data_IF_038986366533
#
_entry.id   IF_038986366533
#
_cell.length_a   1.000
_cell.length_b   1.000
_cell.length_c   1.000
_cell.angle_alpha   90.00
_cell.angle_beta   90.00
_cell.angle_gamma   90.00
#
_symmetry.space_group_name_H-M   'P 1'
#
loop_
_entity.id
_entity.type
_entity.pdbx_description
1 polymer ?
#
# COMPACT_ATOMS: atom_id res chain seq x y z
N UNK A 1 -0.14 5.36 -22.68
CA UNK A 1 1.11 5.23 -23.40
C UNK A 1 1.74 6.76 -23.55
N UNK A 2 2.30 7.71 -23.02
CA UNK A 2 3.20 8.74 -23.60
C UNK A 2 3.99 8.97 -25.02
N UNK A 3 3.12 10.20 -25.85
CA UNK A 3 3.79 10.25 -27.31
C UNK A 3 5.50 10.59 -27.49
N UNK A 4 6.23 10.49 -28.45
CA UNK A 4 7.15 10.65 -28.29
C UNK A 4 7.57 11.78 -28.34
N UNK A 5 6.40 13.02 -28.77
CA UNK A 5 6.46 14.30 -28.38
C UNK A 5 6.45 14.56 -26.88
N UNK A 6 5.66 14.13 -26.53
CA UNK A 6 5.52 14.46 -24.50
C UNK A 6 6.51 14.07 -23.87
N UNK A 7 7.67 12.81 -24.14
CA UNK A 7 9.06 12.48 -23.78
C UNK A 7 9.76 13.64 -24.28
N UNK A 8 9.89 14.03 -25.32
CA UNK A 8 10.60 14.99 -25.94
C UNK A 8 10.68 16.18 -25.02
N UNK A 9 9.54 16.93 -25.01
CA UNK A 9 9.30 17.82 -24.38
C UNK A 9 9.62 17.93 -22.79
N UNK A 10 9.22 16.63 -22.00
CA UNK A 10 9.51 16.35 -20.17
C UNK A 10 11.20 16.41 -20.79
N UNK A 11 12.13 15.91 -21.69
CA UNK A 11 13.58 15.67 -21.53
C UNK A 11 14.17 17.43 -21.76
N UNK A 12 13.37 18.15 -22.23
CA UNK A 12 13.69 19.62 -22.68
C UNK A 12 13.01 20.19 -21.25
N UNK A 13 12.44 20.18 -20.86
CA UNK A 13 11.86 20.86 -19.41
C UNK A 13 13.13 20.55 -18.15
N UNK A 14 13.24 19.17 -18.00
CA UNK A 14 14.29 18.50 -17.36
C UNK A 14 15.84 18.92 -17.35
N UNK A 15 16.07 19.60 -18.91
CA UNK A 15 17.30 19.83 -19.15
C UNK A 15 17.40 21.52 -18.68
N UNK A 16 16.33 22.53 -19.20
CA UNK A 16 15.89 23.78 -18.83
C UNK A 16 15.73 23.93 -17.16
N UNK A 17 15.69 22.86 -16.52
CA UNK A 17 15.77 22.89 -14.90
C UNK A 17 17.21 22.56 -14.60
N UNK A 18 18.01 21.61 -15.15
CA UNK A 18 19.21 21.59 -14.97
C UNK A 18 20.14 22.83 -15.54
N UNK A 19 19.69 23.97 -15.91
CA UNK A 19 20.70 25.00 -16.68
C UNK A 19 20.07 26.10 -15.75
N UNK A 20 18.62 25.83 -15.38
CA UNK A 20 18.21 27.06 -13.87
C UNK A 20 19.07 27.17 -12.84
N UNK A 21 18.65 25.90 -12.02
CA UNK A 21 18.76 25.58 -10.92
C UNK A 21 19.80 24.72 -10.26
N UNK A 22 20.45 23.73 -11.62
CA UNK A 22 22.16 23.36 -11.32
C UNK A 22 21.85 22.07 -10.35
N UNK A 23 20.58 21.46 -10.51
CA UNK A 23 19.98 19.79 -9.90
C UNK A 23 18.94 19.65 -11.29
N UNK A 24 18.83 18.34 -11.52
CA UNK A 24 18.40 17.59 -12.06
C UNK A 24 17.40 16.50 -11.01
N UNK A 25 16.40 17.69 -10.57
CA UNK A 25 15.72 17.13 -9.56
C UNK A 25 13.57 17.04 -10.05
N UNK A 26 13.52 15.99 -11.37
CA UNK A 26 11.94 16.16 -11.67
C UNK A 26 11.48 15.51 -9.84
N UNK A 27 10.30 17.00 -10.38
CA UNK A 27 9.81 16.60 -9.25
C UNK A 27 8.51 16.05 -9.21
N UNK A 28 8.17 14.85 -8.70
CA UNK A 28 6.83 13.99 -8.65
C UNK A 28 5.79 14.69 -7.78
N UNK A 29 4.95 14.63 -8.96
CA UNK A 29 3.47 15.25 -8.78
C UNK A 29 2.52 14.27 -8.09
N UNK A 30 2.16 14.86 -6.91
CA UNK A 30 1.01 13.90 -5.85
C UNK A 30 -0.11 14.92 -5.85
N UNK A 31 -1.21 14.42 -6.18
CA UNK A 31 -2.57 14.68 -5.87
C UNK A 31 -2.59 14.32 -4.57
N UNK A 32 -3.83 15.40 -4.16
CA UNK A 32 -4.60 15.05 -2.51
C UNK A 32 -5.95 15.88 -2.62
N UNK A 33 -6.61 14.88 -2.29
CA UNK A 33 -7.83 15.64 -2.30
C UNK A 33 -8.10 15.91 -0.95
N UNK A 34 -8.74 17.10 -1.10
CA UNK A 34 -8.79 17.57 0.09
C UNK A 34 -10.51 17.65 0.60
N UNK A 35 -11.78 17.53 0.51
CA UNK A 35 -13.35 17.07 0.48
C UNK A 35 -13.27 15.79 1.61
N UNK A 36 -14.09 16.03 2.65
CA UNK A 36 -14.71 14.97 3.80
C UNK A 36 -14.04 14.34 4.68
N UNK A 37 -12.93 15.41 5.09
CA UNK A 37 -12.19 15.29 6.36
C UNK A 37 -13.11 15.50 7.50
N UNK A 38 -13.03 14.77 8.70
CA UNK A 38 -13.47 15.33 9.99
C UNK A 38 -12.73 16.78 10.47
N UNK A 39 -11.61 16.69 9.85
CA UNK A 39 -11.01 18.19 10.51
C UNK A 39 -11.07 19.41 9.67
N UNK A 40 -11.78 18.78 8.15
CA UNK A 40 -11.85 19.82 7.49
C UNK A 40 -10.50 20.01 6.78
N UNK A 41 -10.66 21.06 5.67
CA UNK A 41 -9.82 21.32 4.38
C UNK A 41 -8.51 21.51 4.86
N UNK A 42 -8.72 22.48 5.80
CA UNK A 42 -6.89 23.17 5.93
C UNK A 42 -6.00 22.22 6.50
N UNK A 43 -6.57 21.31 7.77
CA UNK A 43 -6.02 19.87 8.22
C UNK A 43 -5.24 19.02 7.04
N UNK A 44 -6.00 19.12 6.11
CA UNK A 44 -4.94 18.45 5.06
C UNK A 44 -4.37 19.23 4.20
N UNK A 45 -4.73 20.32 3.95
CA UNK A 45 -3.58 21.88 3.29
C UNK A 45 -2.04 21.86 4.32
N UNK A 46 -2.51 22.02 5.67
CA UNK A 46 -1.26 21.52 6.39
C UNK A 46 -0.09 20.91 6.33
N UNK A 47 -1.41 19.40 5.92
CA UNK A 47 -0.01 18.33 5.77
C UNK A 47 0.68 18.08 4.31
N UNK A 48 -0.07 18.81 3.14
CA UNK A 48 0.33 18.50 2.20
C UNK A 48 1.91 20.06 2.22
N UNK A 49 1.23 21.19 2.69
CA UNK A 49 2.48 22.09 2.93
C UNK A 49 3.66 21.39 3.29
N UNK A 50 3.68 20.75 4.63
CA UNK A 50 4.08 20.32 5.51
C UNK A 50 5.04 19.39 4.52
N UNK A 51 4.64 18.38 3.82
CA UNK A 51 5.04 17.50 3.14
C UNK A 51 6.06 17.97 1.82
N UNK A 52 5.24 18.85 1.31
CA UNK A 52 6.21 20.05 0.21
C UNK A 52 7.55 20.41 0.84
N UNK A 53 7.44 21.30 2.27
CA UNK A 53 8.20 21.70 2.72
C UNK A 53 9.40 20.80 2.63
N UNK A 54 9.00 20.00 3.15
CA UNK A 54 10.55 18.70 3.74
C UNK A 54 11.05 18.14 2.85
N UNK A 55 10.54 17.87 1.90
CA UNK A 55 11.08 17.02 0.11
C UNK A 55 10.56 18.12 -0.95
N UNK A 56 12.03 18.40 -1.19
CA UNK A 56 12.35 19.18 -2.47
C UNK A 56 11.68 18.26 -4.08
N UNK A 57 11.71 17.44 -3.46
CA UNK A 57 11.64 16.77 -5.37
C UNK A 57 10.15 15.96 -5.30
N UNK A 58 8.98 16.62 -4.26
CA UNK A 58 7.67 16.55 -4.35
C UNK A 58 7.13 17.71 -4.92
N UNK A 59 5.98 17.96 -5.64
CA UNK A 59 5.07 18.64 -5.66
C UNK A 59 3.74 18.13 -5.66
N UNK A 60 3.27 18.90 -4.66
CA UNK A 60 1.51 18.91 -4.17
C UNK A 60 0.85 19.48 -4.91
N UNK A 61 -0.65 18.57 -5.89
CA UNK A 61 -1.48 19.34 -6.31
C UNK A 61 -2.39 19.31 -5.43
N UNK A 62 -3.43 20.39 -4.59
CA UNK A 62 -4.97 20.28 -4.11
C UNK A 62 -5.66 20.07 -5.19
N UNK A 63 -7.09 19.23 -5.27
CA UNK A 63 -8.17 18.98 -5.47
C UNK A 63 -9.28 19.19 -4.72
N UNK A 64 -9.63 19.78 -4.78
CA UNK A 64 -10.91 20.43 -3.99
C UNK A 64 -10.99 21.58 -3.34
N UNK A 65 -11.98 22.39 -3.15
CA UNK A 65 -12.45 24.02 -2.81
C UNK A 65 -12.37 24.07 -0.81
N UNK A 66 -11.98 25.10 -0.38
CA UNK A 66 -11.58 25.22 0.80
C UNK A 66 -10.42 25.32 1.59
N UNK A 67 -10.23 26.38 2.70
CA UNK A 67 -9.02 26.23 3.07
C UNK A 67 -8.32 27.28 2.35
N UNK A 68 -7.00 27.50 2.84
CA UNK A 68 -5.94 28.76 2.06
C UNK A 68 -4.64 27.89 2.12
N UNK A 69 -3.92 28.19 0.89
CA UNK A 69 -2.69 27.18 0.62
C UNK A 69 -2.22 28.39 -0.79
N UNK A 70 -1.11 28.43 -0.77
CA UNK A 70 -0.22 29.01 -1.99
C UNK A 70 0.26 27.76 -2.80
N UNK A 71 -0.07 26.27 -2.57
CA UNK A 71 0.12 25.27 -3.46
C UNK A 71 -1.22 24.83 -4.65
N UNK A 72 -0.50 24.68 -5.81
CA UNK A 72 -1.20 24.33 -6.83
C UNK A 72 -2.08 24.02 -6.63
N UNK A 73 -3.94 24.28 -7.33
CA UNK A 73 -5.09 24.27 -6.90
C UNK A 73 -5.65 23.62 -8.12
N UNK A 74 -6.40 22.63 -7.88
CA UNK A 74 -7.73 22.16 -8.83
C UNK A 74 -8.76 22.30 -8.36
N UNK A 75 -9.99 23.33 -8.88
CA UNK A 75 -11.08 23.55 -7.47
C UNK A 75 -11.89 21.97 -8.29
N UNK A 76 -13.11 21.75 -6.92
CA UNK A 76 -13.85 21.03 -7.31
C UNK A 76 -14.72 21.10 -5.89
N UNK A 77 -15.96 21.26 -6.64
CA UNK A 77 -16.91 21.26 -5.26
C UNK A 77 -18.05 20.26 -4.41
N UNK A 78 -17.58 19.16 -4.58
CA UNK A 78 -17.98 17.46 -4.34
C UNK A 78 -16.26 16.73 -4.04
N UNK A 79 -17.27 16.10 -3.42
CA UNK A 79 -15.63 14.86 -2.76
C UNK A 79 -16.37 14.02 -4.76
N UNK A 80 -16.88 13.75 -5.15
CA UNK A 80 -17.20 13.08 -6.66
C UNK A 80 -16.48 13.81 -7.74
N UNK A 81 -16.64 15.21 -7.83
CA UNK A 81 -16.11 15.76 -8.93
C UNK A 81 -14.38 15.94 -8.38
N UNK A 82 -14.00 15.90 -7.41
CA UNK A 82 -12.47 15.65 -7.01
C UNK A 82 -11.81 14.46 -7.25
N UNK A 83 -12.80 13.44 -6.89
CA UNK A 83 -12.38 12.10 -7.46
C UNK A 83 -11.83 11.94 -8.98
N UNK A 84 -13.16 12.48 -9.75
CA UNK A 84 -13.21 12.71 -11.28
C UNK A 84 -11.96 12.93 -11.61
N UNK A 85 -11.90 14.50 -11.34
CA UNK A 85 -10.42 15.02 -11.60
C UNK A 85 -9.08 14.49 -11.52
N UNK A 86 -8.91 13.84 -10.12
CA UNK A 86 -7.81 13.01 -9.59
C UNK A 86 -7.77 11.60 -10.56
N UNK A 87 -8.58 11.19 -10.72
CA UNK A 87 -8.61 9.81 -11.78
C UNK A 87 -8.33 10.70 -13.28
N UNK A 88 -8.83 11.65 -14.24
CA UNK A 88 -8.47 12.34 -15.12
C UNK A 88 -6.81 12.65 -15.03
N UNK A 89 -6.78 13.41 -14.09
CA UNK A 89 -5.59 13.40 -13.98
C UNK A 89 -4.05 12.35 -14.03
N UNK A 90 -4.60 11.67 -13.32
CA UNK A 90 -3.52 10.63 -13.38
C UNK A 90 -3.14 9.67 -14.71
N UNK A 91 -5.02 9.50 -15.05
CA UNK A 91 -5.37 8.68 -16.67
C UNK A 91 -3.80 9.42 -17.64
N UNK A 92 -4.01 10.98 -17.64
CA UNK A 92 -3.50 11.88 -18.56
C UNK A 92 -2.08 11.88 -18.23
N UNK A 93 -1.29 11.34 -17.11
CA UNK A 93 -0.27 11.53 -16.31
C UNK A 93 0.07 13.16 -16.23
N UNK A 94 -0.88 13.71 -15.51
CA UNK A 94 -0.35 14.94 -15.30
C UNK A 94 -0.04 14.78 -13.63
N UNK A 95 -0.32 13.30 -13.04
CA UNK A 95 -0.27 13.17 -11.74
C UNK A 95 0.90 11.52 -11.52
N UNK A 96 1.66 11.17 -11.01
CA UNK A 96 2.52 9.96 -11.04
C UNK A 96 1.27 9.50 -9.35
N UNK A 97 1.14 10.13 -8.39
CA UNK A 97 0.49 9.45 -7.70
C UNK A 97 -0.95 10.63 -7.05
N UNK A 98 -1.89 9.57 -6.76
CA UNK A 98 -2.86 10.24 -5.64
C UNK A 98 -2.86 9.81 -4.19
N UNK A 99 -3.10 11.17 -3.16
CA UNK A 99 -3.52 10.72 -2.06
C UNK A 99 -4.93 10.97 -1.66
N UNK A 100 -6.37 10.11 -1.03
CA UNK A 100 -7.43 10.45 -0.93
C UNK A 100 -7.78 9.69 0.79
N UNK A 101 -9.56 10.32 1.03
CA UNK A 101 -9.53 9.86 1.91
C UNK A 101 -10.50 8.53 1.82
N UNK A 102 -11.33 8.64 0.56
CA UNK A 102 -12.06 7.58 0.35
C UNK A 102 -12.22 7.03 -1.04
N UNK A 103 -11.83 6.02 -1.68
CA UNK A 103 -11.87 5.23 -3.15
C UNK A 103 -12.09 4.10 -3.18
N UNK A 104 -12.79 3.62 -3.98
CA UNK A 104 -13.74 2.13 -4.05
C UNK A 104 -13.02 1.52 -5.23
N UNK A 105 -12.08 0.76 -4.59
CA UNK A 105 -11.18 -0.31 -5.22
C UNK A 105 -12.04 -1.11 -6.03
N UNK A 106 -11.62 -1.33 -7.22
CA UNK A 106 -12.30 -2.79 -8.02
C UNK A 106 -11.71 -4.46 -7.06
N UNK A 107 -12.53 -5.10 -7.20
CA UNK A 107 -12.04 -6.78 -6.62
C UNK A 107 -10.88 -7.13 -7.51
N UNK A 108 -9.85 -7.57 -6.16
CA UNK A 108 -9.00 -7.87 -6.65
C UNK A 108 -7.70 -6.85 -6.18
N UNK A 109 -7.80 -5.55 -5.57
CA UNK A 109 -7.24 -4.51 -5.65
C UNK A 109 -6.87 -4.24 -3.87
N UNK A 110 -6.28 -4.34 -3.01
CA UNK A 110 -5.98 -3.98 -1.34
C UNK A 110 -5.19 -2.85 -1.11
N UNK A 111 -5.25 -2.36 -0.40
CA UNK A 111 -3.74 -1.17 -0.19
C UNK A 111 -2.81 -1.80 1.17
N UNK A 112 -1.45 -1.33 0.57
CA UNK A 112 -0.55 -1.93 1.75
C UNK A 112 -0.06 -0.34 2.46
N UNK A 113 -0.85 -0.30 3.89
CA UNK A 113 -0.51 0.17 4.79
C UNK A 113 1.57 0.73 5.48
N UNK A 114 1.79 1.60 5.57
CA UNK A 114 3.11 1.71 6.45
C UNK A 114 2.85 2.42 7.35
N UNK A 115 3.05 1.69 8.34
CA UNK A 115 2.91 1.99 10.23
C UNK A 115 4.52 2.24 10.51
N UNK A 116 4.44 2.71 11.60
CA UNK A 116 5.38 2.86 12.45
C UNK A 116 4.92 1.98 13.98
N UNK A 117 6.03 1.29 14.38
CA UNK A 117 5.46 -0.08 15.37
C UNK A 117 6.16 0.60 16.30
N UNK A 118 5.33 0.64 17.54
CA UNK A 118 5.35 1.15 18.74
C UNK A 118 6.31 0.62 19.41
N UNK A 119 6.37 -0.57 19.50
CA UNK A 119 7.68 -0.81 20.43
C UNK A 119 9.30 -0.75 20.24
N UNK A 120 9.19 -0.60 18.75
CA UNK A 120 10.72 -0.29 18.20
C UNK A 120 10.75 0.98 17.44
N UNK A 121 9.78 1.73 17.29
CA UNK A 121 9.84 2.99 16.49
C UNK A 121 10.11 2.40 14.71
N UNK A 122 9.80 1.37 14.28
CA UNK A 122 10.50 0.93 12.67
C UNK A 122 9.41 0.91 12.11
N UNK A 123 9.71 1.74 10.69
CA UNK A 123 8.70 1.02 9.45
C UNK A 123 8.46 -0.20 9.22
N UNK A 124 6.90 -0.31 9.06
CA UNK A 124 6.72 -1.67 8.73
C UNK A 124 5.51 -1.93 7.78
N UNK A 125 5.33 -2.53 6.90
CA UNK A 125 4.31 -2.64 5.70
C UNK A 125 3.14 -3.97 6.03
N UNK A 126 1.98 -2.94 6.44
CA UNK A 126 0.64 -4.29 6.31
C UNK A 126 -0.14 -4.74 5.31
N UNK A 127 0.14 -5.61 4.97
CA UNK A 127 -0.43 -6.17 3.82
C UNK A 127 -1.58 -6.91 4.13
N UNK A 128 -3.03 -6.95 4.11
CA UNK A 128 -3.19 -5.60 3.68
C UNK A 128 -4.14 -5.02 4.79
N UNK A 129 -4.45 -3.26 4.79
CA UNK A 129 -5.37 -2.52 5.54
C UNK A 129 -6.91 -2.13 5.14
N UNK A 130 -7.25 -2.53 3.88
CA UNK A 130 -8.65 -2.66 2.90
C UNK A 130 -8.37 -2.78 1.49
N UNK A 131 -9.78 -3.05 0.95
CA UNK A 131 -9.86 -3.61 0.27
C UNK A 131 -10.21 -5.31 -0.10
N UNK A 132 -9.79 -6.05 -1.07
CA UNK A 132 -10.34 -7.24 -1.41
C UNK A 132 -9.98 -7.76 -2.24
N UNK A 133 -8.57 -8.40 -2.28
CA UNK A 133 -7.47 -8.60 -3.13
C UNK A 133 -8.16 -10.03 -3.88
N UNK A 134 -8.89 -11.29 -2.99
CA UNK A 134 -9.58 -11.89 -3.35
C UNK A 134 -10.60 -12.34 -2.17
N UNK A 135 -12.03 -13.34 -3.06
CA UNK A 135 -13.24 -13.85 -2.30
C UNK A 135 -12.68 -14.51 -1.10
N UNK A 136 -11.37 -15.78 -1.41
CA UNK A 136 -10.52 -16.36 -0.91
C UNK A 136 -9.70 -15.91 0.29
N UNK A 137 -10.49 -15.84 1.56
CA UNK A 137 -9.08 -15.52 2.14
C UNK A 137 -7.76 -15.87 2.24
N UNK A 138 -7.52 -16.97 2.19
CA UNK A 138 -5.74 -17.53 1.80
C UNK A 138 -5.55 -17.34 0.40
N UNK A 139 -6.35 -17.34 -0.43
CA UNK A 139 -5.56 -16.44 -1.69
C UNK A 139 -5.48 -14.89 -1.65
N UNK A 140 -6.59 -14.62 -0.80
CA UNK A 140 -6.41 -13.14 -0.58
C UNK A 140 -4.87 -12.67 0.21
N UNK A 141 -4.65 -13.69 1.39
CA UNK A 141 -3.31 -12.76 1.90
C UNK A 141 -2.32 -13.41 1.10
N UNK A 142 -2.16 -14.75 0.01
CA UNK A 142 -1.25 -14.91 -1.09
C UNK A 142 -0.70 -13.47 -1.99
N UNK A 143 -2.27 -12.79 -2.37
CA UNK A 143 -2.17 -11.74 -3.39
C UNK A 143 -1.25 -10.67 -2.41
N UNK A 144 -2.02 -10.46 -1.22
CA UNK A 144 -1.04 -9.39 -0.26
C UNK A 144 0.03 -8.93 -0.19
N UNK A 145 0.68 -10.34 0.03
CA UNK A 145 2.20 -11.36 -0.28
C UNK A 145 2.92 -10.04 -0.66
N UNK A 146 2.13 -10.48 -2.62
CA UNK A 146 3.35 -9.84 -3.60
C UNK A 146 3.06 -8.38 -3.69
N UNK A 147 1.57 -7.76 -3.44
CA UNK A 147 1.58 -6.29 -3.27
C UNK A 147 2.95 -5.48 -2.04
N UNK A 148 2.51 -6.29 -1.19
CA UNK A 148 3.59 -6.30 -0.06
C UNK A 148 5.13 -5.85 0.29
N UNK A 149 5.59 -7.02 -0.75
CA UNK A 149 6.92 -7.26 -1.31
C UNK A 149 6.81 -6.16 -2.20
N UNK A 150 5.85 -5.76 -3.65
CA UNK A 150 6.47 -4.86 -4.26
C UNK A 150 6.38 -3.18 -3.47
N UNK A 151 5.64 -2.99 -2.63
CA UNK A 151 5.90 -2.09 -2.25
C UNK A 151 7.32 -1.60 -1.45
N UNK A 152 7.41 -2.53 -0.65
CA UNK A 152 8.98 -2.35 0.37
C UNK A 152 10.07 -2.11 -0.43
N UNK A 153 9.69 -3.20 -1.81
CA UNK A 153 10.88 -2.75 -3.02
C UNK A 153 10.60 -1.57 -3.48
N UNK A 154 9.69 -1.07 -3.64
CA UNK A 154 9.65 0.50 -4.16
C UNK A 154 9.91 1.09 -3.25
N UNK A 155 9.72 1.43 -2.26
CA UNK A 155 10.41 2.40 -1.02
C UNK A 155 11.91 2.16 -0.47
N UNK A 156 12.71 1.57 -1.53
CA UNK A 156 14.02 0.89 -1.46
C UNK A 156 14.39 -0.52 -0.49
N UNK A 157 13.35 -0.95 -0.06
CA UNK A 157 14.10 -2.47 0.69
C UNK A 157 13.99 -2.99 -0.80
N UNK A 158 15.29 -3.85 -0.70
CA UNK A 158 14.98 -4.65 -2.39
C UNK A 158 14.91 -6.30 -1.62
N UNK A 159 15.44 -6.36 -0.95
CA UNK A 159 15.15 -7.94 0.22
C UNK A 159 14.27 -8.29 1.16
N UNK A 160 13.25 -7.33 1.01
CA UNK A 160 12.03 -7.12 2.35
C UNK A 160 11.47 -8.97 3.18
N UNK A 161 11.70 -8.59 4.34
CA UNK A 161 11.12 -10.13 4.95
C UNK A 161 9.91 -10.04 5.13
N UNK A 162 9.34 -11.47 5.42
CA UNK A 162 7.88 -11.32 4.82
C UNK A 162 7.33 -12.12 6.32
N UNK A 163 6.43 -11.99 6.73
CA UNK A 163 6.36 -12.27 8.44
C UNK A 163 4.32 -12.77 7.84
N UNK A 164 3.80 -13.83 8.51
CA UNK A 164 2.32 -14.01 8.87
C UNK A 164 1.96 -13.92 9.69
N UNK A 165 1.07 -12.72 10.26
CA UNK A 165 -0.30 -12.53 11.27
C UNK A 165 -0.51 -13.50 11.70
N UNK A 166 -0.59 -14.34 13.20
CA UNK A 166 -1.22 -15.33 13.35
C UNK A 166 -2.75 -15.58 13.14
N UNK A 167 -3.31 -15.29 12.40
CA UNK A 167 -4.71 -15.44 12.29
C UNK A 167 -5.49 -16.73 11.56
N UNK A 168 -6.88 -16.38 11.26
CA UNK A 168 -7.35 -18.03 10.51
C UNK A 168 -6.29 -17.89 9.57
N UNK A 169 -6.12 -18.88 8.67
CA UNK A 169 -5.42 -19.52 7.25
C UNK A 169 -3.92 -18.83 7.52
N UNK A 170 -3.46 -18.46 8.68
CA UNK A 170 -1.55 -17.94 8.31
C UNK A 170 -1.22 -19.23 8.15
N UNK A 171 -1.72 -20.72 8.73
CA UNK A 171 -0.43 -22.02 8.28
C UNK A 171 -0.72 -22.38 7.05
N UNK A 172 -2.04 -21.95 5.89
CA UNK A 172 -2.14 -22.28 4.54
C UNK A 172 -1.13 -21.67 4.19
N UNK A 173 -1.22 -19.98 3.99
CA UNK A 173 -0.10 -19.10 3.44
C UNK A 173 0.87 -19.59 3.45
N UNK A 174 1.39 -19.69 4.99
CA UNK A 174 3.15 -20.12 4.95
C UNK A 174 3.09 -21.53 3.98
N UNK A 175 2.27 -22.39 4.13
CA UNK A 175 2.90 -23.91 3.28
C UNK A 175 2.76 -23.19 1.30
N UNK A 176 1.84 -22.53 1.64
CA UNK A 176 1.43 -22.01 0.10
C UNK A 176 2.96 -20.92 -0.40
N UNK A 177 3.48 -20.63 0.37
CA UNK A 177 4.45 -19.73 0.05
C UNK A 177 5.65 -19.96 0.13
N UNK A 178 5.92 -21.07 1.49
CA UNK A 178 7.44 -22.19 1.30
C UNK A 178 7.25 -22.89 -0.30
N UNK A 179 6.10 -23.77 -0.28
CA UNK A 179 5.82 -24.57 -1.76
C UNK A 179 6.36 -23.73 -2.80
N UNK A 180 6.14 -22.36 -3.13
CA UNK A 180 6.42 -21.29 -4.62
C UNK A 180 7.73 -21.11 -4.19
N UNK A 181 8.54 -20.89 -2.61
CA UNK A 181 9.80 -20.69 -2.68
C UNK A 181 10.91 -22.23 -2.86
N UNK A 182 9.95 -23.12 -2.73
CA UNK A 182 10.77 -24.67 -3.04
C UNK A 182 10.75 -24.68 -4.63
N UNK A 183 10.05 -23.71 -5.72
CA UNK A 183 10.08 -24.24 -6.81
C UNK A 183 10.47 -22.57 -7.49
N UNK A 184 11.26 -21.88 -6.71
CA UNK A 184 12.08 -20.70 -7.37
C UNK A 184 11.53 -19.31 -6.76
N UNK A 185 10.06 -19.25 -6.12
CA UNK A 185 9.73 -17.66 -6.12
C UNK A 185 11.17 -17.60 -5.16
N UNK A 186 11.53 -16.06 -5.24
CA UNK A 186 12.78 -15.69 -3.71
C UNK A 186 12.14 -14.50 -3.31
N UNK A 187 11.77 -15.64 -1.93
CA UNK A 187 11.09 -14.64 -0.79
C UNK A 187 11.69 -15.23 0.55
N UNK A 188 12.13 -14.10 0.87
CA UNK A 188 12.78 -14.19 2.23
C UNK A 188 11.22 -13.94 3.56
N UNK A 189 11.94 -15.23 4.73
CA UNK A 189 10.62 -14.98 5.70
C UNK A 189 11.94 -14.48 6.74
N UNK A 190 11.26 -13.87 7.34
CA UNK A 190 11.15 -13.17 8.55
C UNK A 190 11.03 -14.35 9.99
N UNK A 191 11.73 -14.68 10.46
CA UNK A 191 11.84 -15.54 11.96
C UNK A 191 11.08 -14.73 12.78
N UNK A 192 10.27 -15.15 14.05
CA UNK A 192 9.44 -14.85 14.82
C UNK A 192 10.89 -14.42 15.90
N UNK A 193 10.96 -13.58 16.84
CA UNK A 193 11.49 -13.42 18.29
C UNK A 193 10.83 -14.11 19.56
N UNK A 194 10.30 -15.15 19.29
CA UNK A 194 10.35 -16.59 20.04
C UNK A 194 11.23 -17.55 19.98
N UNK A 195 11.12 -18.03 21.08
CA UNK A 195 12.24 -19.31 21.45
C UNK A 195 11.77 -20.64 20.15
N UNK A 196 11.38 -20.94 19.44
CA UNK A 196 10.54 -21.78 18.25
C UNK A 196 10.55 -21.04 17.10
N UNK A 197 11.21 -20.08 17.21
CA UNK A 197 11.02 -19.15 15.49
C UNK A 197 10.16 -19.40 14.69
N UNK A 198 10.36 -19.41 13.50
CA UNK A 198 8.68 -19.68 12.42
C UNK A 198 8.39 -18.37 11.92
N UNK A 199 7.73 -18.80 10.83
CA UNK A 199 7.45 -17.32 10.06
C UNK A 199 5.85 -16.44 10.23
N UNK A 200 5.16 -17.48 11.10
CA UNK A 200 3.83 -17.08 11.42
C UNK A 200 4.42 -16.38 13.09
N UNK A 201 4.06 -14.93 12.92
CA UNK A 201 4.10 -13.80 13.99
C UNK A 201 3.32 -13.73 14.78
N UNK A 202 3.18 -13.46 16.03
CA UNK A 202 2.23 -12.74 17.62
C UNK A 202 2.65 -11.49 17.13
N UNK A 203 1.30 -10.58 18.24
CA UNK A 203 1.22 -9.36 18.62
C UNK A 203 2.83 -9.02 19.17
N UNK A 204 3.46 -9.85 20.08
CA UNK A 204 4.99 -9.15 20.13
C UNK A 204 5.45 -8.92 18.80
N UNK A 205 5.77 -9.60 18.15
CA UNK A 205 6.43 -9.20 16.69
C UNK A 205 6.24 -8.52 15.84
N UNK A 206 4.99 -8.41 15.49
CA UNK A 206 4.03 -7.18 15.14
C UNK A 206 4.57 -5.31 16.19
N UNK A 207 3.98 -5.68 17.24
CA UNK A 207 4.57 -4.42 18.14
C UNK A 207 6.21 -4.50 18.17
N UNK A 208 6.88 -5.20 17.72
CA UNK A 208 8.29 -4.89 17.71
C UNK A 208 8.63 -4.29 16.06
N UNK A 209 8.09 -5.02 15.28
CA UNK A 209 8.13 -4.74 13.67
C UNK A 209 9.35 -5.76 13.48
N UNK A 210 9.22 -6.92 13.44
CA UNK A 210 10.13 -7.82 13.20
C UNK A 210 10.08 -8.12 11.88
N UNK A 211 8.89 -8.29 11.12
CA UNK A 211 9.14 -8.57 9.45
C UNK A 211 9.03 -7.13 9.15
N UNK A 212 9.81 -7.14 7.47
CA UNK A 212 9.18 -5.56 6.97
C UNK A 212 7.87 -5.37 6.75
N UNK A 213 7.14 -6.95 5.80
CA UNK A 213 6.22 -6.66 5.56
C UNK A 213 5.39 -7.74 6.05
N UNK A 214 4.19 -7.47 7.45
CA UNK A 214 3.54 -8.49 7.86
C UNK A 214 1.86 -8.45 7.32
N UNK A 215 1.94 -9.78 6.95
CA UNK A 215 0.76 -10.46 6.17
C UNK A 215 -0.41 -10.83 6.89
N UNK A 216 -1.81 -10.16 6.64
CA UNK A 216 -2.93 -10.09 7.02
C UNK A 216 -4.14 -10.03 6.20
N UNK A 217 -5.51 -10.38 6.99
CA UNK A 217 -6.48 -9.86 6.13
C UNK A 217 -6.62 -8.17 6.30
N UNK A 218 -7.51 -8.15 5.48
CA UNK A 218 -7.75 -7.08 5.64
C UNK A 218 -8.83 -5.99 6.66
N UNK A 219 -9.82 -7.02 7.56
CA UNK A 219 -10.24 -6.15 8.66
C UNK A 219 -9.01 -6.05 10.03
N UNK A 220 -8.21 -7.40 9.91
CA UNK A 220 -7.45 -7.30 10.56
C UNK A 220 -6.24 -5.88 10.65
N UNK A 221 -5.90 -5.90 9.57
CA UNK A 221 -5.07 -4.73 9.42
C UNK A 221 -5.86 -3.14 9.12
N UNK A 222 -6.90 -3.32 8.94
CA UNK A 222 -7.71 -2.21 9.08
C UNK A 222 -7.95 -1.47 10.44
N UNK A 223 -8.19 -2.63 11.09
CA UNK A 223 -8.34 -2.30 12.57
C UNK A 223 -6.52 -2.12 13.45
N UNK A 224 -5.72 -2.22 13.18
CA UNK A 224 -4.48 -2.61 13.67
C UNK A 224 -3.88 -0.72 13.18
N UNK A 225 -3.95 -0.70 11.89
CA UNK A 225 -3.75 0.93 11.01
C UNK A 225 -4.19 1.92 12.18
N UNK A 226 -5.94 1.79 12.13
CA UNK A 226 -6.13 2.94 13.17
C UNK A 226 -5.27 2.59 15.06
N UNK A 227 -5.26 1.33 15.18
CA UNK A 227 -4.70 1.06 16.50
C UNK A 227 -3.09 2.31 16.15
N UNK A 228 -2.68 1.48 15.45
CA UNK A 228 -1.04 2.06 15.46
C UNK A 228 -0.86 3.74 15.11
N UNK A 229 -2.13 4.55 14.09
CA UNK A 229 -2.38 5.47 13.73
C UNK A 229 -2.53 6.28 14.77
N UNK A 230 -3.38 6.02 15.90
CA UNK A 230 -3.76 7.01 16.85
C UNK A 230 -3.88 6.59 18.24
N UNK A 231 -3.44 6.02 18.63
CA UNK A 231 -3.31 5.09 19.94
C UNK A 231 -2.53 6.79 20.98
N UNK A 232 -1.47 7.23 20.97
CA UNK A 232 -1.24 8.43 21.18
C UNK A 232 -1.91 9.29 21.31
N UNK A 233 -3.12 9.99 20.57
CA UNK A 233 -3.91 10.67 20.42
C UNK A 233 -5.20 10.10 20.54
N UNK A 234 -5.73 9.61 21.23
CA UNK A 234 -7.13 9.22 21.86
C UNK A 234 -7.58 8.23 21.01
N UNK A 235 -7.83 7.82 19.33
CA UNK A 235 -8.16 7.60 19.02
C UNK A 235 -9.10 8.59 17.88
N UNK A 236 -9.18 9.65 18.11
CA UNK A 236 -10.34 10.56 16.71
C UNK A 236 -9.01 11.59 15.86
N UNK A 237 -7.74 11.11 16.21
CA UNK A 237 -7.13 11.98 15.34
C UNK A 237 -5.64 11.24 14.92
N UNK A 238 -5.50 11.14 13.98
CA UNK A 238 -4.16 10.23 13.77
C UNK A 238 -2.83 11.21 13.39
N UNK A 239 -2.26 10.34 14.01
CA UNK A 239 -0.65 11.33 14.02
C UNK A 239 0.36 10.24 13.89
N UNK A 240 0.19 9.27 13.54
CA UNK A 240 1.19 8.35 12.86
C UNK A 240 1.32 7.55 11.73
N UNK A 241 2.34 7.05 10.89
CA UNK A 241 2.40 6.36 9.74
C UNK A 241 1.76 7.09 8.85
N UNK A 242 1.52 6.39 7.87
CA UNK A 242 1.35 7.14 5.97
C UNK A 242 0.27 6.68 5.60
N UNK A 243 -0.89 6.40 6.62
CA UNK A 243 -2.09 6.38 5.83
C UNK A 243 -2.16 4.64 5.75
N UNK A 244 -3.61 4.41 5.13
CA UNK A 244 -3.70 2.89 4.19
C UNK A 244 -3.12 2.75 3.74
N UNK A 245 -2.12 3.65 3.01
CA UNK A 245 -1.68 3.50 1.70
C UNK A 245 -2.07 2.98 0.31
N UNK A 246 -0.93 2.47 -0.89
CA UNK A 246 -1.85 2.63 -2.16
C UNK A 246 -2.84 1.18 -2.02
N UNK A 247 -3.82 1.15 -3.39
CA UNK A 247 -4.20 0.33 -3.50
C UNK A 247 -3.32 -0.65 -4.88
N UNK A 248 -3.11 -2.05 -4.91
CA UNK A 248 -2.19 -2.62 -5.59
C UNK A 248 -2.82 -4.04 -5.64
N UNK A 249 -2.63 -4.11 -7.10
CA UNK A 249 -2.86 -5.40 -7.57
C UNK A 249 -2.55 -6.05 -8.95
N UNK A 250 -2.53 -6.84 -9.43
CA UNK A 250 -2.13 -7.44 -10.68
C UNK A 250 -2.13 -7.14 -11.82
N UNK A 251 -3.47 -6.17 -12.06
CA UNK A 251 -3.97 -5.28 -13.59
C UNK A 251 -4.15 -4.03 -12.90
N UNK A 252 -3.63 -3.36 -11.71
CA UNK A 252 -4.38 -2.13 -11.39
C UNK A 252 -2.95 -1.04 -11.56
N UNK A 253 -3.37 -0.01 -12.57
CA UNK A 253 -2.29 0.75 -13.11
C UNK A 253 -1.92 2.54 -12.29
N UNK A 254 -2.62 2.31 -11.50
CA UNK A 254 -2.83 3.96 -10.43
C UNK A 254 -2.34 3.97 -9.34
N UNK A 255 -1.28 4.73 -8.72
CA UNK A 255 -1.10 4.91 -7.36
C UNK A 255 -1.84 5.92 -6.45
N UNK A 256 -2.92 5.26 -6.10
CA UNK A 256 -3.94 5.73 -5.21
C UNK A 256 -4.00 5.23 -3.55
N UNK A 257 -3.42 6.21 -3.15
CA UNK A 257 -3.25 5.88 -1.42
C UNK A 257 -4.26 6.42 -0.66
N UNK A 258 -5.01 5.70 0.52
CA UNK A 258 -6.04 6.08 0.88
C UNK A 258 -5.38 6.93 2.60
N UNK A 259 -6.23 7.81 2.98
CA UNK A 259 -6.31 8.16 4.48
C UNK A 259 -7.42 7.80 4.80
N UNK A 260 -7.70 8.00 5.86
CA UNK A 260 -8.86 8.40 7.12
C UNK A 260 -9.52 9.62 6.84
N UNK A 261 -10.65 9.40 7.22
CA UNK A 261 -11.15 10.73 7.39
C UNK A 261 -10.46 11.22 9.09
N UNK A 262 -10.41 10.75 9.64
CA UNK A 262 -9.33 10.93 11.17
C UNK A 262 -8.18 11.73 10.79
N UNK A 263 -7.14 11.11 9.66
CA UNK A 263 -6.11 11.54 9.77
C UNK A 263 -5.78 13.16 9.53
N UNK A 264 -4.64 13.19 10.36
CA UNK A 264 -4.39 14.89 11.37
C UNK A 264 -2.93 14.88 10.08
N UNK A 265 -2.94 16.16 9.75
CA UNK A 265 -1.20 16.84 9.29
C UNK A 265 -0.33 16.17 9.24
N UNK A 266 0.16 15.27 10.14
CA UNK A 266 1.17 14.53 10.19
C UNK A 266 1.19 13.33 9.16
N UNK A 267 0.34 12.73 9.24
CA UNK A 267 -0.29 11.36 8.66
C UNK A 267 -0.74 11.73 7.28
N UNK A 268 -1.34 12.81 7.30
CA UNK A 268 -1.46 13.78 5.36
C UNK A 268 0.16 13.65 4.70
N UNK A 269 1.28 14.74 5.49
CA UNK A 269 2.41 14.70 5.21
C UNK A 269 3.27 12.79 4.71
N UNK A 270 2.75 12.18 5.75
CA UNK A 270 3.45 11.15 5.46
C UNK A 270 2.88 10.35 4.48
N UNK A 271 1.53 10.48 3.97
CA UNK A 271 1.10 9.67 2.90
C UNK A 271 1.24 9.86 1.48
N UNK A 272 1.86 11.38 1.44
CA UNK A 272 1.91 12.08 0.56
C UNK A 272 3.72 11.66 -0.05
N UNK A 273 4.60 11.82 1.10
CA UNK A 273 5.72 11.08 0.68
C UNK A 273 5.92 9.59 0.50
N UNK A 274 4.86 8.89 0.61
CA UNK A 274 4.74 7.57 0.49
C UNK A 274 4.00 7.31 -0.52
N UNK A 275 3.42 8.48 -1.21
CA UNK A 275 2.84 8.28 -2.70
C UNK A 275 4.04 8.47 -3.55
N UNK A 276 4.91 9.75 -3.17
CA UNK A 276 5.68 9.81 -4.17
C UNK A 276 7.05 8.77 -4.17
N UNK A 277 7.19 8.46 -2.89
CA UNK A 277 8.16 7.32 -2.61
C UNK A 277 7.98 5.97 -3.61
N UNK A 278 6.69 5.44 -3.92
CA UNK A 278 5.97 4.74 -4.38
C UNK A 278 6.03 4.95 -5.81
N UNK A 279 5.91 6.35 -6.56
CA UNK A 279 5.92 6.25 -7.95
C UNK A 279 7.61 6.39 -8.26
N UNK A 280 8.39 7.01 -7.55
CA UNK A 280 9.54 7.11 -8.10
C UNK A 280 10.08 5.55 -8.16
N UNK A 281 9.99 4.86 -7.26
CA UNK A 281 10.54 3.59 -7.11
C UNK A 281 9.58 2.60 -8.10
N UNK A 282 8.82 3.24 -8.66
CA UNK A 282 8.24 2.18 -9.74
C UNK A 282 7.40 1.04 -9.28
N UNK A 283 6.12 1.63 -8.31
CA UNK A 283 5.71 0.24 -7.20
C UNK A 283 4.56 -0.31 -8.50
N UNK A 284 3.81 0.03 -9.77
CA UNK A 284 3.56 -0.55 -10.28
C UNK A 284 4.42 -1.76 -10.70
N UNK A 285 5.27 -1.65 -11.33
CA UNK A 285 6.58 -2.60 -12.02
C UNK A 285 7.00 -3.17 -10.96
N UNK A 286 7.46 -3.03 -10.05
CA UNK A 286 7.44 -4.06 -8.97
C UNK A 286 6.56 -5.11 -8.70
N UNK A 287 5.54 -4.61 -8.36
CA UNK A 287 4.44 -5.67 -8.06
C UNK A 287 4.22 -6.44 -9.42
N UNK A 288 3.64 -6.53 -10.22
CA UNK A 288 3.87 -7.06 -11.60
C UNK A 288 5.16 -7.70 -11.75
N UNK A 289 6.62 -7.26 -11.75
CA UNK A 289 7.51 -8.04 -11.28
C UNK A 289 7.61 -9.21 -10.51
N UNK A 290 6.93 -9.13 -9.19
CA UNK A 290 6.55 -9.98 -8.36
C UNK A 290 5.17 -11.24 -8.95
N UNK A 291 4.65 -10.53 -9.31
CA UNK A 291 3.26 -11.62 -9.98
C UNK A 291 4.54 -12.33 -11.02
N UNK A 292 4.80 -12.13 -11.62
CA UNK A 292 5.42 -12.62 -12.86
C UNK A 292 6.76 -13.71 -12.18
N UNK A 293 7.00 -13.43 -11.10
CA UNK A 293 7.87 -14.69 -10.58
C UNK A 293 6.87 -15.65 -9.67
N UNK A 294 5.94 -15.36 -9.20
CA UNK A 294 5.66 -16.05 -8.61
C UNK A 294 4.77 -17.47 -9.69
N UNK A 295 4.71 -16.12 -10.84
CA UNK A 295 3.74 -17.42 -11.91
C UNK A 295 4.88 -18.42 -12.59
N UNK A 296 5.94 -17.97 -12.59
CA UNK A 296 7.51 -18.83 -12.68
C UNK A 296 7.35 -19.89 -11.84
N UNK A 297 7.30 -19.89 -10.79
CA UNK A 297 7.09 -20.45 -9.97
C UNK A 297 5.70 -21.45 -9.58
N UNK A 298 4.96 -21.30 -10.33
CA UNK A 298 3.57 -22.28 -10.33
C UNK A 298 2.28 -21.55 -9.47
N UNK A 299 2.34 -20.20 -9.42
CA UNK A 299 1.35 -19.40 -8.90
C UNK A 299 -0.31 -19.97 -9.37
N UNK A 300 0.05 -19.92 -10.84
CA UNK A 300 -1.80 -20.47 -10.73
C UNK A 300 -2.29 -21.47 -10.72
N UNK A 301 -1.23 -23.00 -10.74
CA UNK A 301 -1.81 -24.11 -10.02
C UNK A 301 -1.90 -23.69 -8.73
N UNK A 302 -1.05 -23.28 -7.78
CA UNK A 302 -1.73 -22.99 -6.40
C UNK A 302 -2.40 -22.86 -6.23
N UNK A 303 -2.82 -21.29 -6.80
CA UNK A 303 -4.39 -20.48 -6.71
C UNK A 303 -5.38 -21.37 -6.64
N UNK A 304 -5.47 -22.35 -8.24
CA UNK A 304 -6.79 -23.24 -8.55
C UNK A 304 -6.43 -24.49 -7.10
N UNK A 305 -5.70 -24.96 -6.92
CA UNK A 305 -5.66 -26.21 -5.76
C UNK A 305 -6.34 -25.17 -4.34
N UNK A 306 -5.87 -24.31 -4.33
CA UNK A 306 -6.80 -23.51 -3.04
C UNK A 306 -8.18 -23.05 -2.95
N UNK A 307 -8.70 -23.05 -4.20
CA UNK A 307 -9.85 -22.73 -4.57
C UNK A 307 -10.99 -23.91 -5.21
N UNK A 308 -10.30 -24.90 -5.49
CA UNK A 308 -11.15 -26.26 -5.30
C UNK A 308 -11.59 -26.60 -4.11
N UNK A 309 -12.41 -26.76 -3.56
CA UNK A 309 -12.80 -27.71 -2.42
C UNK A 309 -11.96 -29.06 -2.29
N UNK A 310 -11.40 -29.19 -1.33
CA UNK A 310 -10.75 -30.70 -1.01
C UNK A 310 -12.07 -30.78 -0.69
N UNK A 311 -12.09 -32.63 -1.41
CA UNK A 311 -13.00 -33.63 -1.03
C UNK A 311 -13.30 -34.19 0.27
N UNK A 312 -14.09 -33.42 1.03
CA UNK A 312 -13.79 -34.19 2.29
C UNK A 312 -13.74 -35.16 2.76
N UNK A 313 -12.41 -36.16 3.24
CA UNK A 313 -12.71 -36.91 3.16
C UNK A 313 -13.69 -38.04 3.58
N UNK A 314 -14.10 -38.77 2.89
CA UNK A 314 -15.41 -40.30 3.58
C UNK A 314 -14.90 -40.20 4.75
N UNK A 315 -15.70 -40.03 5.48
CA UNK A 315 -15.47 -40.73 6.82
C UNK A 315 -16.33 -42.67 6.56
N UNK A 316 -15.48 -43.33 6.62
CA UNK A 316 -15.89 -44.60 6.50
C UNK A 316 -16.18 -44.75 7.61
N UNK A 317 -17.66 -44.95 7.47
CA UNK A 317 -18.47 -45.42 8.21
C UNK A 317 -18.61 -46.84 9.34
N UNK A 318 -17.93 -46.25 10.60
CA UNK A 318 -17.82 -47.87 11.88
C UNK A 318 -18.92 -48.09 11.65
N UNK A 319 -19.33 -49.58 10.89
CA UNK A 319 -20.65 -50.57 10.67
C UNK A 319 -20.77 -51.31 12.26
N UNK A 320 -21.47 -50.24 13.18
CA UNK A 320 -22.16 -50.61 14.39
C UNK A 320 -22.81 -51.77 14.29
N UNK A 321 -22.30 -52.97 14.49
CA UNK A 321 -22.76 -54.17 14.14
C UNK A 321 -23.69 -54.64 15.70
N UNK A 322 -24.92 -55.07 15.79
CA UNK A 322 -25.94 -54.78 16.98
C UNK A 322 -25.27 -56.08 18.23
#
# INVERSE_FOLDING_TARGET
MKTVYQTISEIFEDLADVLEKGSLTRKIKVGLTILGSEHGPQELINGAEMAQGKNQDLEVIIIGSGGKTDLQRVEAATEQEAHALMDEMLLKGELEAAVTMHYSFPIGVATVGRVITPGKGREMYLATTTGTSATERTVAMLKNTLAGIGAAKACGNDHPTVGILNIDGARQVERALKELAGRGYPINFAESARADGGVVMRGNDLLAGVPDVMIMDSLTGNVLMKVFSAFSSGGNYETLGSGYGPGLGENYDRIICILSRASGAPVVAEALRYAADLAKGKVLEKVQAEYAAARKAGWDELLRSLESPAAAPQQEGEEITP
#
